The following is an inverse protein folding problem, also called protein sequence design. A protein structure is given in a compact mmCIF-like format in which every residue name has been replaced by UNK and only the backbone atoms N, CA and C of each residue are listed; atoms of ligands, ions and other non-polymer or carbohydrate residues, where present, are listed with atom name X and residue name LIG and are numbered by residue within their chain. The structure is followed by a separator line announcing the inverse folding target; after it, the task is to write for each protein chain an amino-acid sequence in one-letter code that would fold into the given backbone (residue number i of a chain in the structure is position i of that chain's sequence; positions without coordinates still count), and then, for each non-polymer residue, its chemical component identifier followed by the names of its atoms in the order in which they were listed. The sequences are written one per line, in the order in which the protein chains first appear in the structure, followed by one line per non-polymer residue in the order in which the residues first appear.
data_IF_957892180848
#
_entry.id   IF_957892180848
#
_cell.length_a   1.000
_cell.length_b   1.000
_cell.length_c   1.000
_cell.angle_alpha   90.00
_cell.angle_beta   90.00
_cell.angle_gamma   90.00
#
_symmetry.space_group_name_H-M   'P 1'
#
loop_
_entity.id
_entity.type
_entity.pdbx_description
1 polymer ?
#
# COMPACT_ATOMS: atom_id res chain seq x y z
N UNK A 1 -4.65 14.41 -36.34
CA UNK A 1 -5.83 14.06 -35.78
C UNK A 1 -5.09 12.54 -35.14
N UNK A 2 -5.20 12.15 -33.99
CA UNK A 2 -4.78 10.98 -33.30
C UNK A 2 -6.12 10.27 -32.94
N UNK A 3 -6.45 9.00 -33.44
CA UNK A 3 -7.58 8.27 -33.48
C UNK A 3 -7.18 7.04 -31.90
N UNK A 4 -7.94 6.48 -31.13
CA UNK A 4 -7.53 5.70 -29.86
C UNK A 4 -9.02 5.11 -29.79
N UNK A 5 -8.60 4.02 -28.70
CA UNK A 5 -9.78 3.12 -28.46
C UNK A 5 -9.64 3.18 -26.85
N UNK A 6 -10.93 3.25 -26.48
CA UNK A 6 -10.79 3.20 -24.49
C UNK A 6 -12.62 2.66 -24.47
N UNK A 7 -12.10 1.96 -23.59
CA UNK A 7 -13.33 1.22 -23.24
C UNK A 7 -14.26 0.62 -24.03
N UNK A 8 -13.82 0.50 -25.29
CA UNK A 8 -14.16 -0.40 -26.78
C UNK A 8 -14.86 1.23 -27.77
N UNK A 9 -15.07 1.99 -27.39
CA UNK A 9 -15.04 3.01 -28.09
C UNK A 9 -13.67 3.72 -28.43
N UNK A 10 -14.30 4.22 -29.60
CA UNK A 10 -13.39 5.43 -30.79
C UNK A 10 -13.09 6.85 -30.52
N UNK A 11 -12.33 7.16 -30.18
CA UNK A 11 -12.30 8.37 -30.05
C UNK A 11 -11.03 9.18 -30.75
N UNK A 12 -11.62 10.50 -30.80
CA UNK A 12 -10.30 11.18 -31.82
C UNK A 12 -9.45 12.65 -30.82
N UNK A 13 -8.35 12.78 -31.18
CA UNK A 13 -8.16 14.27 -30.44
C UNK A 13 -7.28 14.48 -31.42
N UNK A 14 -7.01 15.63 -31.33
CA UNK A 14 -6.11 17.18 -32.25
C UNK A 14 -4.74 16.32 -31.81
N UNK A 15 -3.10 16.18 -32.55
CA UNK A 15 -2.08 15.75 -31.79
C UNK A 15 -1.80 17.25 -31.05
N UNK A 16 -1.16 17.17 -30.00
CA UNK A 16 -0.23 17.56 -28.82
C UNK A 16 0.70 18.26 -29.56
N UNK A 17 0.59 19.45 -30.13
CA UNK A 17 1.59 20.59 -29.82
C UNK A 17 2.48 20.42 -28.79
N UNK A 18 3.62 19.83 -28.74
CA UNK A 18 4.71 20.04 -27.71
C UNK A 18 5.49 21.31 -27.75
N UNK A 19 4.61 22.35 -27.52
CA UNK A 19 5.48 23.37 -26.35
C UNK A 19 6.50 22.94 -25.89
N UNK A 20 7.63 23.55 -25.32
CA UNK A 20 9.12 23.41 -24.50
C UNK A 20 8.58 24.30 -23.45
N UNK A 21 7.65 24.27 -22.39
CA UNK A 21 7.48 25.00 -21.46
C UNK A 21 7.94 24.91 -20.83
N UNK A 22 9.03 25.54 -20.11
CA UNK A 22 9.77 25.42 -18.71
C UNK A 22 8.43 25.21 -17.21
N UNK A 23 8.37 24.42 -16.62
CA UNK A 23 7.73 23.94 -15.89
C UNK A 23 7.92 24.79 -14.56
N UNK A 24 6.21 25.15 -13.89
CA UNK A 24 6.56 25.92 -12.90
C UNK A 24 7.27 24.85 -12.14
N UNK A 25 7.64 25.46 -10.29
CA UNK A 25 8.11 24.86 -9.30
C UNK A 25 7.26 23.91 -8.67
N UNK A 26 5.80 24.75 -8.92
CA UNK A 26 4.77 23.30 -8.30
C UNK A 26 4.62 22.18 -9.14
N UNK A 27 4.45 22.28 -10.39
CA UNK A 27 4.14 21.44 -11.26
C UNK A 27 5.50 20.48 -11.17
N UNK A 28 6.72 21.09 -11.14
CA UNK A 28 7.70 20.13 -10.63
C UNK A 28 7.19 19.15 -9.46
N UNK A 29 7.44 19.76 -8.29
CA UNK A 29 6.72 19.41 -6.95
C UNK A 29 5.64 18.64 -7.04
N UNK A 30 4.61 18.68 -8.02
CA UNK A 30 3.50 17.48 -7.93
C UNK A 30 4.13 16.28 -9.34
N UNK A 31 4.76 16.38 -10.15
CA UNK A 31 5.45 15.75 -10.78
C UNK A 31 5.82 14.54 -10.30
N UNK A 32 6.91 15.25 -9.42
CA UNK A 32 7.78 14.17 -8.37
C UNK A 32 6.93 13.38 -7.30
N UNK A 33 5.89 14.44 -6.91
CA UNK A 33 5.19 13.78 -5.80
C UNK A 33 4.25 12.41 -6.71
N UNK A 34 4.03 12.61 -7.67
CA UNK A 34 3.53 11.35 -8.52
C UNK A 34 4.18 10.36 -8.65
N UNK A 35 5.24 10.96 -9.15
CA UNK A 35 6.19 9.81 -9.65
C UNK A 35 6.79 8.81 -8.38
N UNK A 36 6.67 9.32 -7.18
CA UNK A 36 6.94 8.91 -6.16
C UNK A 36 6.02 7.96 -5.66
N UNK A 37 4.47 7.89 -5.63
CA UNK A 37 3.44 6.88 -5.43
C UNK A 37 3.60 5.54 -6.43
N UNK A 38 4.22 6.58 -8.05
CA UNK A 38 4.28 5.46 -9.24
C UNK A 38 5.25 4.31 -8.79
N UNK A 39 6.27 5.08 -8.33
CA UNK A 39 7.63 3.99 -7.85
C UNK A 39 6.99 3.22 -6.81
N UNK A 40 6.56 3.29 -5.92
CA UNK A 40 6.42 2.94 -4.46
C UNK A 40 5.47 1.46 -4.87
N UNK A 41 4.37 2.07 -5.99
CA UNK A 41 3.47 1.36 -6.48
C UNK A 41 3.93 0.28 -7.39
N UNK A 42 4.84 0.11 -8.00
CA UNK A 42 5.59 -0.22 -8.90
C UNK A 42 6.52 -1.77 -8.23
N UNK A 43 6.72 -1.17 -7.17
CA UNK A 43 7.50 -2.14 -6.00
C UNK A 43 6.42 -2.91 -5.30
N UNK A 44 5.40 -2.57 -4.93
CA UNK A 44 4.31 -3.40 -4.79
C UNK A 44 3.85 -5.03 -5.29
N UNK A 45 4.27 -4.57 -6.93
CA UNK A 45 3.92 -5.77 -8.01
C UNK A 45 4.85 -7.07 -7.52
N UNK A 46 5.81 -6.94 -7.06
CA UNK A 46 7.05 -8.02 -6.33
C UNK A 46 6.07 -9.29 -5.11
N UNK A 47 5.19 -8.15 -4.40
CA UNK A 47 4.64 -8.52 -3.59
C UNK A 47 3.02 -8.74 -3.07
N UNK A 48 2.58 -9.61 -4.30
CA UNK A 48 1.17 -9.82 -4.18
C UNK A 48 0.17 -9.13 -3.95
N UNK A 49 0.83 -7.59 -3.94
CA UNK A 49 -0.96 -6.93 -3.20
C UNK A 49 -1.11 -6.11 -4.48
N UNK A 50 -0.91 -6.03 -5.50
CA UNK A 50 -1.45 -5.61 -6.67
C UNK A 50 -2.65 -6.22 -7.16
N UNK A 51 -3.38 -7.80 -6.97
CA UNK A 51 -4.70 -8.04 -7.02
C UNK A 51 -5.54 -7.19 -6.23
N UNK A 52 -5.70 -6.62 -4.49
CA UNK A 52 -6.10 -5.95 -3.99
C UNK A 52 -6.51 -4.39 -4.70
N UNK A 53 -5.23 -3.91 -4.93
CA UNK A 53 -5.56 -2.80 -5.65
C UNK A 53 -6.86 -3.03 -6.80
N UNK A 54 -6.25 -4.12 -7.92
CA UNK A 54 -6.93 -4.22 -8.74
C UNK A 54 -8.58 -4.25 -8.77
N UNK A 55 -8.77 -5.09 -6.77
CA UNK A 55 -10.26 -5.34 -6.94
C UNK A 55 -10.58 -4.11 -6.98
N UNK A 56 -10.02 -3.30 -5.72
CA UNK A 56 -10.72 -2.14 -5.54
C UNK A 56 -10.88 -0.78 -6.65
N UNK A 57 -9.95 -0.82 -7.65
CA UNK A 57 -10.36 -0.08 -8.71
C UNK A 57 -11.44 -0.43 -9.37
N UNK A 58 -11.95 -1.68 -9.45
CA UNK A 58 -12.48 -2.80 -10.13
C UNK A 58 -14.37 -1.61 -9.60
N UNK A 59 -14.25 -2.05 -8.02
CA UNK A 59 -15.43 -1.27 -7.75
C UNK A 59 -15.41 0.33 -7.57
N UNK A 60 -14.04 1.32 -7.91
CA UNK A 60 -14.55 2.61 -8.21
C UNK A 60 -14.25 2.47 -9.46
N UNK A 61 -14.76 1.62 -10.54
CA UNK A 61 -14.78 2.44 -11.88
C UNK A 61 -12.93 3.14 -12.52
N UNK A 62 -12.26 2.71 -11.78
CA UNK A 62 -10.56 2.97 -12.12
C UNK A 62 -9.67 1.67 -12.20
N UNK A 63 -8.53 1.92 -12.83
CA UNK A 63 -8.01 1.12 -12.53
C UNK A 63 -7.10 1.03 -11.74
N UNK A 64 -6.47 -0.25 -10.73
CA UNK A 64 -6.02 -0.57 -9.51
C UNK A 64 -4.70 0.33 -9.52
N UNK A 65 -4.14 0.75 -10.28
CA UNK A 65 -3.01 2.26 -10.32
C UNK A 65 -3.71 3.54 -9.72
N UNK A 66 -4.80 4.25 -10.46
CA UNK A 66 -5.07 4.80 -9.96
C UNK A 66 -6.19 4.88 -8.61
N UNK A 67 -6.67 3.83 -8.06
CA UNK A 67 -7.03 3.44 -7.20
C UNK A 67 -6.06 3.81 -5.89
N UNK A 68 -4.92 2.90 -5.87
CA UNK A 68 -3.89 3.32 -5.32
C UNK A 68 -3.29 4.64 -5.18
N UNK A 69 -2.84 5.31 -5.81
CA UNK A 69 -2.73 6.90 -6.39
C UNK A 69 -4.09 7.42 -5.88
N UNK A 70 -5.10 7.86 -5.89
CA UNK A 70 -6.03 8.00 -4.87
C UNK A 70 -6.08 7.85 -3.42
N UNK A 71 -5.38 7.05 -3.03
CA UNK A 71 -5.45 6.45 -1.47
C UNK A 71 -4.35 6.65 -1.26
N UNK A 72 -3.01 7.35 -1.79
CA UNK A 72 -1.85 7.30 -1.32
C UNK A 72 -0.82 8.42 -1.49
N UNK A 73 -1.63 9.26 -2.86
CA UNK A 73 -0.90 10.28 -2.92
C UNK A 73 -0.69 11.49 -1.92
N UNK A 74 -1.22 11.55 -1.33
CA UNK A 74 -1.08 12.73 0.18
C UNK A 74 0.09 12.12 0.51
N UNK A 75 0.41 10.98 1.26
CA UNK A 75 1.41 10.33 1.40
C UNK A 75 3.12 10.62 1.32
N UNK A 76 2.92 11.00 -0.12
CA UNK A 76 4.22 11.38 -0.88
C UNK A 76 4.49 13.16 -0.63
N UNK A 77 5.58 13.60 -1.01
CA UNK A 77 6.27 14.58 -1.22
C UNK A 77 6.48 14.83 -2.60
N UNK A 78 7.12 15.93 -2.54
CA UNK A 78 7.54 16.87 -4.04
C UNK A 78 9.23 16.37 -4.00
N UNK A 79 9.64 16.02 -3.50
CA UNK A 79 11.33 15.76 -3.28
C UNK A 79 11.18 13.99 -3.41
N UNK A 80 10.14 13.40 -4.39
CA UNK A 80 10.22 12.11 -4.35
C UNK A 80 10.58 11.39 -3.15
N UNK A 81 9.85 11.63 -2.40
CA UNK A 81 10.06 11.12 -0.64
C UNK A 81 8.85 10.95 -0.36
N UNK A 82 8.51 9.76 1.21
CA UNK A 82 7.19 9.81 1.91
C UNK A 82 7.24 11.07 2.69
N UNK A 83 6.26 11.76 2.98
CA UNK A 83 6.52 12.85 4.18
C UNK A 83 5.41 12.75 5.07
N UNK A 84 4.12 11.59 4.90
CA UNK A 84 3.77 10.90 6.12
C UNK A 84 3.30 9.59 6.11
N UNK A 85 4.12 9.02 6.46
CA UNK A 85 4.09 7.48 6.43
C UNK A 85 2.85 6.31 7.12
N UNK A 86 1.95 7.31 7.94
CA UNK A 86 1.23 6.81 8.83
C UNK A 86 -0.27 7.02 7.91
N UNK A 87 -0.36 8.21 6.41
CA UNK A 87 -1.21 7.94 5.51
C UNK A 87 -0.90 7.07 4.62
N UNK A 88 0.28 5.98 4.76
CA UNK A 88 0.42 5.21 3.99
C UNK A 88 -0.77 4.25 3.98
N UNK A 89 -1.02 3.36 2.62
CA UNK A 89 -2.21 2.08 2.51
C UNK A 89 -1.49 1.11 2.20
N UNK A 90 -1.21 -0.19 2.80
CA UNK A 90 -1.03 -1.66 2.35
C UNK A 90 -1.76 -2.29 1.33
N UNK A 91 -2.90 -1.83 1.65
CA UNK A 91 -3.94 -2.23 1.57
C UNK A 91 -5.26 -1.68 1.57
N UNK A 92 -6.81 -1.49 0.96
CA UNK A 92 -7.97 -1.04 1.57
C UNK A 92 -8.77 -1.67 0.57
N UNK A 93 -9.35 -1.92 1.98
CA UNK A 93 -11.00 -3.65 1.57
C UNK A 93 -11.90 -3.05 2.64
N UNK A 94 -13.14 -4.32 2.92
CA UNK A 94 -13.77 -4.16 4.04
C UNK A 94 -13.76 -4.59 5.14
N UNK A 95 -12.43 -5.52 5.39
CA UNK A 95 -11.97 -5.89 6.88
C UNK A 95 -11.56 -4.83 7.52
N UNK A 96 -11.83 -4.91 9.11
CA UNK A 96 -11.79 -4.11 10.14
C UNK A 96 -9.85 -4.34 10.15
N UNK A 97 -9.46 -3.41 10.38
CA UNK A 97 -7.82 -3.80 11.10
C UNK A 97 -7.89 -3.91 11.93
N UNK A 98 -6.97 -4.76 12.55
CA UNK A 98 -6.72 -5.26 14.06
C UNK A 98 -6.56 -4.04 15.27
N UNK A 99 -7.67 -3.91 16.21
CA UNK A 99 -7.70 -3.15 17.30
C UNK A 99 -6.86 -3.36 18.32
N UNK A 100 -6.35 -2.55 19.16
CA UNK A 100 -5.88 -3.19 20.33
C UNK A 100 -4.05 -3.36 20.02
N UNK A 101 -3.86 -3.34 18.67
CA UNK A 101 -2.73 -3.65 18.42
C UNK A 101 -1.40 -3.15 18.82
N UNK A 102 -0.59 -4.02 19.43
CA UNK A 102 0.74 -3.30 20.56
C UNK A 102 1.57 -4.93 20.24
N UNK A 103 3.26 -4.44 20.16
CA UNK A 103 4.49 -5.08 19.90
C UNK A 103 4.34 -5.28 21.32
N UNK A 104 4.30 -6.76 21.98
CA UNK A 104 4.67 -7.52 23.38
C UNK A 104 5.88 -7.71 23.67
N UNK A 105 6.77 -8.13 22.43
CA UNK A 105 7.94 -8.61 22.64
C UNK A 105 9.01 -8.53 22.06
N UNK A 106 10.24 -7.74 21.60
CA UNK A 106 11.51 -8.11 20.70
C UNK A 106 12.51 -8.35 20.81
N UNK A 107 12.45 -9.56 19.98
CA UNK A 107 13.97 -10.81 20.07
C UNK A 107 14.86 -9.98 19.26
N UNK A 108 15.85 -9.49 18.68
CA UNK A 108 16.59 -8.89 17.94
C UNK A 108 15.87 -9.04 16.03
N UNK A 109 15.24 -9.58 15.71
CA UNK A 109 14.32 -9.42 14.12
C UNK A 109 12.98 -9.55 14.64
N UNK A 110 12.89 -10.58 15.46
CA UNK A 110 11.67 -11.36 15.81
C UNK A 110 10.50 -10.11 16.46
N UNK A 111 9.34 -9.94 16.11
CA UNK A 111 8.22 -9.26 17.22
C UNK A 111 7.28 -10.47 17.29
N UNK A 112 6.68 -10.10 18.74
CA UNK A 112 5.59 -10.76 19.15
C UNK A 112 4.68 -9.53 19.39
N UNK A 113 3.63 -9.83 18.58
CA UNK A 113 2.65 -8.93 18.64
C UNK A 113 0.94 -9.23 18.87
N UNK A 114 0.05 -8.57 19.77
CA UNK A 114 -1.12 -8.95 20.27
C UNK A 114 -2.14 -7.60 19.40
N UNK A 115 -3.49 -8.07 19.30
CA UNK A 115 -4.75 -7.30 19.51
C UNK A 115 -5.48 -8.10 19.92
N UNK A 116 -6.78 -7.02 19.91
CA UNK A 116 -8.25 -7.49 20.10
C UNK A 116 -9.30 -8.59 19.23
N UNK A 117 -9.56 -9.69 20.19
CA UNK A 117 -10.23 -10.66 19.34
C UNK A 117 -11.73 -10.02 19.62
N UNK A 118 -12.41 -9.16 20.37
CA UNK A 118 -13.52 -9.07 20.72
C UNK A 118 -14.46 -8.14 19.80
N UNK A 119 -13.68 -7.27 18.80
CA UNK A 119 -14.25 -6.80 17.60
C UNK A 119 -14.41 -7.54 16.20
N UNK A 120 -15.41 -8.15 16.16
CA UNK A 120 -15.87 -8.87 14.69
C UNK A 120 -17.03 -7.83 13.67
N UNK A 121 -16.88 -7.82 12.57
CA UNK A 121 -18.04 -7.85 12.15
C UNK A 121 -18.49 -8.73 11.21
N UNK A 122 -19.67 -8.75 10.78
CA UNK A 122 -20.19 -9.52 9.60
C UNK A 122 -19.13 -10.64 8.73
N UNK A 123 -18.91 -9.37 8.21
CA UNK A 123 -17.25 -9.66 7.10
C UNK A 123 -16.62 -10.09 7.54
N UNK A 124 -15.51 -9.91 8.76
CA UNK A 124 -14.63 -10.68 9.58
C UNK A 124 -14.84 -12.12 10.12
N UNK A 125 -13.76 -13.04 9.15
CA UNK A 125 -13.65 -14.26 9.79
C UNK A 125 -12.36 -14.32 10.80
N UNK A 126 -12.70 -15.38 11.80
CA UNK A 126 -11.88 -15.84 12.98
C UNK A 126 -10.35 -16.15 12.04
N UNK A 127 -10.66 -16.55 11.12
CA UNK A 127 -9.84 -17.27 9.85
C UNK A 127 -8.64 -16.75 9.57
N UNK A 128 -9.00 -15.11 9.17
CA UNK A 128 -8.25 -13.63 8.00
C UNK A 128 -6.46 -13.78 9.07
N UNK A 129 -5.75 -14.32 8.50
CA UNK A 129 -4.54 -13.91 8.35
C UNK A 129 -4.18 -12.68 8.39
N UNK A 130 -2.77 -12.71 9.53
CA UNK A 130 -2.27 -10.97 9.89
C UNK A 130 -1.21 -11.30 8.63
N UNK A 131 -1.15 -10.08 7.66
CA UNK A 131 -0.31 -9.67 6.82
C UNK A 131 0.18 -8.39 6.96
N UNK A 132 1.56 -8.20 7.09
CA UNK A 132 2.56 -6.90 7.64
C UNK A 132 3.00 -6.48 6.45
N UNK A 133 2.98 -5.11 5.94
CA UNK A 133 3.92 -4.51 5.04
C UNK A 133 5.11 -3.72 6.00
N UNK A 134 6.22 -3.89 5.40
CA UNK A 134 7.37 -2.92 5.99
C UNK A 134 7.89 -1.91 5.19
N UNK A 135 8.41 -0.37 5.84
CA UNK A 135 8.88 0.44 4.74
C UNK A 135 10.28 0.46 6.06
N UNK A 136 11.53 1.06 5.10
CA UNK A 136 12.52 1.03 6.26
C UNK A 136 13.10 1.73 5.65
N UNK A 137 13.40 2.62 6.43
CA UNK A 137 13.84 4.25 6.18
C UNK A 137 14.86 4.07 5.02
N UNK A 138 15.77 3.40 5.08
CA UNK A 138 17.06 3.39 3.95
C UNK A 138 16.47 3.40 2.72
N UNK A 139 15.39 2.79 2.35
CA UNK A 139 14.44 2.07 1.28
C UNK A 139 13.19 2.49 1.24
N UNK A 140 12.90 4.21 1.33
CA UNK A 140 11.24 4.43 1.43
C UNK A 140 10.59 3.81 0.38
N UNK A 141 10.87 4.11 -0.66
CA UNK A 141 10.02 3.66 -1.80
C UNK A 141 9.97 1.85 -2.41
N UNK A 142 10.31 0.85 -1.67
CA UNK A 142 10.66 0.03 -1.40
C UNK A 142 9.93 -0.42 -0.44
N UNK A 143 8.80 -0.49 -0.56
CA UNK A 143 7.93 -1.68 0.75
C UNK A 143 8.26 -2.79 -0.06
N UNK A 144 8.28 -3.83 1.54
CA UNK A 144 8.25 -5.73 1.58
C UNK A 144 7.13 -5.76 2.45
N UNK A 145 6.62 -6.80 2.09
CA UNK A 145 5.83 -7.87 2.92
C UNK A 145 6.44 -8.55 4.16
N UNK A 146 6.76 -8.34 5.23
CA UNK A 146 7.17 -9.94 5.99
C UNK A 146 7.19 -10.73 5.75
N UNK A 147 7.76 -11.62 5.84
CA UNK A 147 8.12 -12.98 5.04
C UNK A 147 7.06 -14.08 5.97
N UNK A 148 7.65 -14.18 7.15
CA UNK A 148 7.42 -14.87 8.13
C UNK A 148 6.27 -14.35 9.06
N UNK A 149 5.31 -13.67 8.73
CA UNK A 149 4.12 -13.19 9.53
C UNK A 149 3.74 -14.88 10.00
N UNK A 150 2.83 -14.81 11.32
CA UNK A 150 1.99 -15.85 11.85
C UNK A 150 0.94 -15.00 12.73
N UNK A 151 0.19 -15.61 12.57
CA UNK A 151 -1.37 -14.97 13.55
C UNK A 151 -2.53 -15.18 12.65
N UNK A 152 -3.65 -15.69 12.95
CA UNK A 152 -4.98 -15.23 12.74
C UNK A 152 -5.53 -14.91 13.41
N UNK A 153 -7.05 -13.77 12.92
CA UNK A 153 -7.72 -13.06 13.54
C UNK A 153 -8.12 -13.61 15.26
N UNK A 154 -8.51 -14.68 15.41
CA UNK A 154 -9.20 -15.47 16.28
C UNK A 154 -7.98 -15.64 17.13
N UNK A 155 -7.07 -15.53 17.31
CA UNK A 155 -5.79 -15.95 18.26
C UNK A 155 -5.21 -14.89 19.15
N UNK A 156 -5.45 -13.89 18.79
CA UNK A 156 -5.26 -12.17 19.40
C UNK A 156 -3.78 -12.09 19.30
N UNK A 157 -2.66 -13.07 18.83
CA UNK A 157 -1.52 -12.53 18.40
C UNK A 157 -1.01 -13.52 17.32
N UNK A 158 0.73 -12.89 17.09
CA UNK A 158 1.47 -13.65 16.00
C UNK A 158 2.67 -13.05 16.62
N UNK A 159 3.57 -13.57 15.26
CA UNK A 159 4.73 -13.32 15.27
C UNK A 159 5.42 -12.66 14.15
N UNK A 160 6.00 -11.43 14.09
CA UNK A 160 6.49 -11.18 12.58
C UNK A 160 7.68 -11.06 12.99
N UNK A 161 8.73 -11.43 11.42
CA UNK A 161 10.15 -11.40 11.43
C UNK A 161 10.30 -10.68 10.36
N UNK A 162 11.76 -9.57 10.72
CA UNK A 162 12.02 -8.38 10.27
C UNK A 162 13.34 -9.22 9.35
N UNK A 163 13.73 -8.22 8.67
CA UNK A 163 14.93 -8.36 7.83
C UNK A 163 16.10 -8.16 8.54
N UNK A 164 17.03 -9.41 8.67
CA UNK A 164 17.95 -8.97 9.33
C UNK A 164 19.27 -7.90 8.98
N UNK A 165 20.18 -7.47 10.29
CA UNK A 165 20.86 -6.32 10.52
C UNK A 165 20.04 -5.00 10.36
N UNK A 166 18.72 -5.13 10.67
CA UNK A 166 18.40 -3.34 10.60
C UNK A 166 18.67 -2.76 11.91
N UNK A 167 19.46 -1.45 11.67
CA UNK A 167 19.97 -0.58 12.44
C UNK A 167 19.20 0.51 12.24
N UNK A 168 18.30 0.85 11.54
CA UNK A 168 17.40 1.78 11.24
C UNK A 168 15.99 1.92 11.90
N UNK A 169 15.06 2.93 11.67
CA UNK A 169 13.90 3.10 11.92
C UNK A 169 12.94 2.03 10.80
N UNK A 170 11.86 1.83 11.51
CA UNK A 170 10.65 0.65 10.09
C UNK A 170 9.56 1.20 10.88
N UNK A 171 8.62 0.89 9.51
CA UNK A 171 7.20 1.51 9.58
C UNK A 171 6.53 0.17 9.13
N UNK A 172 5.56 -0.12 10.01
CA UNK A 172 4.85 -1.59 9.93
C UNK A 172 3.48 -1.06 9.67
N UNK A 173 2.62 -1.97 8.97
CA UNK A 173 1.17 -1.68 8.44
C UNK A 173 0.79 -3.21 8.19
N UNK A 174 -0.77 -3.33 9.49
CA UNK A 174 -1.28 -4.39 10.10
C UNK A 174 -1.64 -4.53 9.52
N UNK A 175 -2.28 -5.54 8.67
CA UNK A 175 -4.19 -6.17 8.11
C UNK A 175 -4.38 -6.71 8.22
N UNK A 176 -5.47 -7.53 8.00
CA UNK A 176 -6.17 -8.79 7.83
C UNK A 176 -6.04 -9.03 6.62
N UNK A 177 -6.32 -10.35 5.81
CA UNK A 177 -6.39 -10.60 4.56
C UNK A 177 -7.45 -12.06 5.18
N UNK A 178 -8.57 -12.13 3.96
CA UNK A 178 -9.53 -13.22 4.44
C UNK A 178 -8.50 -14.48 3.20
N UNK A 179 -8.96 -15.84 3.38
CA UNK A 179 -8.38 -16.74 2.48
C UNK A 179 -8.82 -16.42 0.74
N UNK A 180 -10.28 -15.24 0.95
CA UNK A 180 -10.78 -15.56 -0.99
C UNK A 180 -10.00 -13.92 -1.26
N UNK A 181 -8.99 -13.41 -0.09
CA UNK A 181 -7.74 -12.38 -0.81
C UNK A 181 -8.91 -10.79 -0.59
N UNK A 182 -10.43 -10.78 0.47
CA UNK A 182 -10.20 -9.31 0.68
C UNK A 182 -9.44 -8.74 1.66
#
# INVERSE_FOLDING_TARGET
VVYYYCNGNLYARRRPYRKMLVRSKNQQLWQNRFSACISFYRSLNGVCLKPIWEKLGKLMSVNGLNAFIASNIQAFNGEMGISNYEEIHFSKGVLKVPMGFEIRERKGNKLKVCWDTGWQTSLDAGTDRLCVGVIYDDEPLRPLLAENVTGIRSEGMGMIELREGITKCYHLYCYFMSRDGR
#
